data_IF_153374254874
#
_entry.id   IF_153374254874
#
_cell.length_a   1.000
_cell.length_b   1.000
_cell.length_c   1.000
_cell.angle_alpha   90.00
_cell.angle_beta   90.00
_cell.angle_gamma   90.00
#
_symmetry.space_group_name_H-M   'P 1'
#
loop_
_entity.id
_entity.type
_entity.pdbx_description
1 polymer ?
#
# COMPACT_ATOMS: atom_id res chain seq x y z
N UNK A 1 -34.54 48.77 -4.88
CA UNK A 1 -34.29 47.70 -5.86
C UNK A 1 -32.99 47.76 -5.11
N UNK A 2 -32.20 46.81 -4.20
CA UNK A 2 -31.05 46.72 -4.00
C UNK A 2 -30.42 45.05 -5.20
N UNK A 3 -29.61 45.54 -5.79
CA UNK A 3 -29.41 43.91 -6.21
C UNK A 3 -28.77 42.68 -5.94
N UNK A 4 -29.36 42.02 -6.60
CA UNK A 4 -29.13 40.29 -6.17
C UNK A 4 -28.09 40.01 -6.22
N UNK A 5 -26.96 40.50 -6.83
CA UNK A 5 -25.81 39.75 -7.25
C UNK A 5 -24.69 39.46 -6.45
N UNK A 6 -25.15 40.27 -5.11
CA UNK A 6 -23.66 39.84 -3.81
C UNK A 6 -24.12 38.15 -3.33
N UNK A 7 -25.18 37.51 -3.53
CA UNK A 7 -25.44 36.27 -2.98
C UNK A 7 -24.66 35.29 -3.81
N UNK A 8 -24.96 35.28 -4.89
CA UNK A 8 -23.98 34.47 -5.96
C UNK A 8 -22.23 34.32 -5.84
N UNK A 9 -21.88 35.24 -5.91
CA UNK A 9 -20.65 34.84 -5.42
C UNK A 9 -19.43 34.91 -4.27
N UNK A 10 -20.77 34.61 -2.94
CA UNK A 10 -20.34 33.82 -1.72
C UNK A 10 -20.47 32.53 -2.00
N UNK A 11 -21.77 31.96 -2.60
CA UNK A 11 -21.74 30.82 -2.86
C UNK A 11 -20.92 30.06 -3.75
N UNK A 12 -20.23 30.40 -4.32
CA UNK A 12 -19.47 29.87 -5.42
C UNK A 12 -17.60 30.30 -4.71
N UNK A 13 -17.45 31.00 -4.11
CA UNK A 13 -16.44 30.74 -3.04
C UNK A 13 -16.28 29.88 -2.47
N UNK A 14 -17.94 29.11 -1.27
CA UNK A 14 -17.50 28.39 -0.68
C UNK A 14 -17.18 26.79 -0.98
N UNK A 15 -17.91 26.83 -2.32
CA UNK A 15 -17.76 25.39 -3.35
C UNK A 15 -15.98 25.75 -4.10
N UNK A 16 -15.62 26.09 -4.07
CA UNK A 16 -13.82 26.50 -4.38
C UNK A 16 -13.16 26.09 -3.19
N UNK A 17 -13.94 26.79 -1.80
CA UNK A 17 -13.10 26.43 -0.34
C UNK A 17 -13.19 25.07 -0.05
N UNK A 18 -14.47 24.32 -0.57
CA UNK A 18 -15.21 23.02 0.20
C UNK A 18 -14.07 22.14 -0.67
N UNK A 19 -13.55 22.65 -2.24
CA UNK A 19 -12.30 21.35 -2.96
C UNK A 19 -10.89 21.59 -2.47
N UNK A 20 -10.92 22.96 -2.08
CA UNK A 20 -9.15 23.17 -1.69
C UNK A 20 -8.76 22.22 -0.31
N UNK A 21 -9.63 21.56 0.63
CA UNK A 21 -9.14 20.65 1.37
C UNK A 21 -8.80 19.26 0.95
N UNK A 22 -8.78 19.21 -0.45
CA UNK A 22 -8.24 17.94 -1.36
C UNK A 22 -7.11 18.04 -1.81
N UNK A 23 -6.48 19.08 -1.88
CA UNK A 23 -4.86 19.36 -2.39
C UNK A 23 -4.20 19.93 -1.02
N UNK A 24 -3.74 19.31 -0.13
CA UNK A 24 -2.89 19.81 0.77
C UNK A 24 -1.54 18.93 0.50
N UNK A 25 -0.48 19.31 0.14
CA UNK A 25 0.80 18.64 -0.08
C UNK A 25 1.07 17.95 0.62
N UNK A 26 1.75 16.36 0.61
CA UNK A 26 2.34 15.70 1.63
C UNK A 26 2.56 16.26 3.15
N UNK A 27 2.97 16.24 3.89
CA UNK A 27 3.58 16.64 5.37
C UNK A 27 5.07 16.55 4.98
N UNK A 28 5.72 15.34 3.94
CA UNK A 28 6.86 15.47 4.17
C UNK A 28 7.60 15.84 2.73
N UNK A 29 6.85 16.46 1.54
CA UNK A 29 6.73 17.04 0.81
C UNK A 29 8.57 17.93 0.54
N UNK A 30 8.18 18.55 1.74
CA UNK A 30 9.46 19.75 2.00
C UNK A 30 10.67 19.20 2.88
N UNK A 31 10.32 18.26 4.20
CA UNK A 31 11.06 18.04 5.03
C UNK A 31 11.77 16.64 4.61
N UNK A 32 10.99 16.20 3.87
CA UNK A 32 11.89 14.49 3.11
C UNK A 32 10.74 13.47 4.02
N UNK A 33 11.94 12.16 4.32
CA UNK A 33 11.45 11.33 5.36
C UNK A 33 12.70 10.60 5.79
N UNK A 34 12.84 9.84 6.70
CA UNK A 34 14.07 8.96 6.69
C UNK A 34 12.97 7.17 6.89
N UNK A 35 14.20 6.44 5.85
CA UNK A 35 13.40 5.02 5.50
C UNK A 35 14.66 4.50 5.10
N UNK A 36 14.79 3.13 5.91
CA UNK A 36 15.64 2.46 4.68
C UNK A 36 15.36 0.45 5.57
N UNK A 37 15.17 -0.29 4.26
CA UNK A 37 14.92 -1.72 4.74
C UNK A 37 15.80 -2.59 5.74
N UNK A 38 15.68 -2.63 6.78
CA UNK A 38 16.54 -3.20 7.77
C UNK A 38 16.82 -5.30 7.14
N UNK A 39 15.33 -5.25 6.54
CA UNK A 39 15.61 -6.87 6.04
C UNK A 39 15.02 -7.72 7.39
N UNK A 40 14.25 -6.86 8.40
CA UNK A 40 13.53 -7.49 9.51
C UNK A 40 12.40 -8.74 9.35
N UNK A 41 11.94 -9.06 8.36
CA UNK A 41 10.75 -9.90 8.04
C UNK A 41 9.31 -9.09 8.59
N UNK A 42 9.46 -8.32 9.61
CA UNK A 42 8.46 -7.51 10.31
C UNK A 42 7.03 -7.38 9.39
N UNK A 43 6.89 -7.03 7.95
CA UNK A 43 5.67 -6.37 7.11
C UNK A 43 5.79 -7.67 6.54
N UNK A 44 6.26 -8.99 6.71
CA UNK A 44 5.59 -10.08 5.95
C UNK A 44 5.13 -11.11 7.16
N UNK A 45 4.85 -10.76 8.42
CA UNK A 45 4.19 -11.71 9.26
C UNK A 45 3.51 -10.80 10.04
N UNK A 46 2.55 -9.92 9.63
CA UNK A 46 1.64 -8.90 9.74
C UNK A 46 0.26 -9.47 9.30
N UNK A 47 -0.95 -9.48 9.62
CA UNK A 47 -1.90 -9.78 8.56
C UNK A 47 -2.24 -8.51 7.86
N UNK A 48 -2.36 -9.21 6.56
CA UNK A 48 -3.12 -8.63 5.41
C UNK A 48 -3.12 -9.13 4.18
N UNK A 49 -3.73 -8.44 3.46
CA UNK A 49 -3.99 -9.23 2.05
C UNK A 49 -2.61 -8.21 0.83
N UNK A 50 -1.82 -9.35 0.14
CA UNK A 50 -1.12 -8.45 -0.41
C UNK A 50 -1.66 -9.04 -2.05
N UNK A 51 -2.22 -8.20 -3.00
CA UNK A 51 -2.32 -8.19 -3.98
C UNK A 51 -1.41 -8.54 -5.32
N UNK A 52 -1.18 -8.85 -6.29
CA UNK A 52 -0.60 -8.91 -7.16
C UNK A 52 -1.01 -9.00 -8.65
N UNK A 53 -0.60 -8.26 -9.43
CA UNK A 53 -1.10 -8.26 -10.85
C UNK A 53 -0.51 -9.77 -11.51
N UNK A 54 -1.16 -10.20 -12.87
CA UNK A 54 -0.55 -11.05 -13.58
C UNK A 54 0.69 -10.88 -13.73
N UNK A 55 1.43 -9.73 -14.36
CA UNK A 55 2.75 -9.66 -15.05
C UNK A 55 3.53 -10.00 -13.44
N UNK A 56 3.30 -9.48 -12.16
CA UNK A 56 4.37 -9.39 -10.85
C UNK A 56 4.13 -11.23 -10.87
N UNK A 57 3.06 -11.47 -10.88
CA UNK A 57 2.76 -12.95 -10.57
C UNK A 57 3.76 -13.73 -11.44
N UNK A 58 4.11 -13.63 -12.62
CA UNK A 58 5.12 -14.20 -13.63
C UNK A 58 6.09 -13.74 -13.74
N UNK A 59 6.21 -12.46 -12.72
CA UNK A 59 7.97 -12.47 -12.32
C UNK A 59 8.11 -13.18 -10.96
N UNK A 60 7.27 -13.25 -10.32
CA UNK A 60 7.55 -14.24 -9.21
C UNK A 60 7.82 -15.42 -9.59
N UNK A 61 7.13 -16.17 -10.16
CA UNK A 61 7.18 -17.84 -11.11
C UNK A 61 8.36 -17.87 -11.93
N UNK A 62 8.61 -16.57 -12.55
CA UNK A 62 9.93 -17.02 -13.43
C UNK A 62 11.40 -16.81 -12.33
N UNK A 63 11.56 -15.89 -11.30
CA UNK A 63 12.42 -16.40 -9.89
C UNK A 63 12.46 -17.32 -9.58
N UNK A 64 11.21 -18.40 -9.51
CA UNK A 64 11.19 -19.01 -8.17
C UNK A 64 11.20 -20.40 -9.23
N UNK A 65 11.23 -20.33 -10.62
CA UNK A 65 11.23 -21.59 -11.37
C UNK A 65 10.38 -22.08 -11.75
N UNK A 66 9.29 -21.74 -11.60
CA UNK A 66 7.39 -22.54 -11.44
C UNK A 66 7.19 -22.40 -12.62
N UNK A 67 6.06 -23.14 -12.98
CA UNK A 67 5.65 -22.34 -14.12
C UNK A 67 3.99 -21.81 -13.42
N UNK A 68 3.60 -20.91 -14.40
CA UNK A 68 2.81 -20.33 -14.22
C UNK A 68 1.08 -20.99 -13.42
N UNK A 69 1.16 -21.99 -14.23
CA UNK A 69 -0.50 -22.88 -13.69
C UNK A 69 0.42 -23.34 -11.90
N UNK A 70 1.46 -23.81 -11.60
CA UNK A 70 1.92 -23.79 -10.51
C UNK A 70 2.06 -22.93 -9.50
N UNK A 71 2.24 -21.84 -10.04
CA UNK A 71 2.13 -20.79 -9.09
C UNK A 71 1.08 -20.36 -8.50
N UNK A 72 0.19 -20.32 -9.39
CA UNK A 72 -1.23 -20.22 -8.87
C UNK A 72 -1.74 -21.28 -8.26
N UNK A 73 -1.53 -22.27 -8.12
CA UNK A 73 -2.05 -23.66 -7.20
C UNK A 73 -1.14 -23.12 -5.87
N UNK A 74 0.19 -22.80 -5.82
CA UNK A 74 1.04 -23.07 -4.37
C UNK A 74 0.45 -21.67 -3.80
N UNK A 75 0.78 -20.69 -4.41
CA UNK A 75 0.96 -19.43 -4.04
C UNK A 75 -0.31 -18.32 -4.14
N UNK A 76 -1.03 -18.57 -5.08
CA UNK A 76 -2.00 -17.74 -5.19
C UNK A 76 -3.83 -18.34 -4.20
N UNK A 77 -3.84 -16.95 -3.48
CA UNK A 77 -5.09 -17.58 -2.71
C UNK A 77 -6.42 -17.31 -3.29
N UNK A 78 -6.16 -16.32 -4.03
CA UNK A 78 -7.91 -16.36 -4.61
C UNK A 78 -7.32 -15.63 -6.01
N UNK A 79 -7.88 -15.45 -7.16
CA UNK A 79 -7.92 -14.38 -7.98
C UNK A 79 -8.79 -13.56 -8.25
N UNK A 80 -9.06 -12.39 -8.49
CA UNK A 80 -10.08 -10.93 -8.60
C UNK A 80 -10.84 -11.76 -9.88
N UNK A 81 -11.73 -10.99 -9.60
CA UNK A 81 -12.99 -10.96 -10.62
C UNK A 81 -13.35 -9.50 -11.07
N UNK A 82 -12.82 -8.75 -12.31
CA UNK A 82 -12.33 -9.75 -13.73
C UNK A 82 -10.85 -10.01 -13.20
N UNK A 83 -10.54 -11.35 -14.72
CA UNK A 83 -8.99 -11.80 -14.01
C UNK A 83 -7.96 -10.34 -14.39
N UNK A 84 -7.10 -10.52 -13.74
CA UNK A 84 -6.07 -9.49 -14.03
C UNK A 84 -4.85 -9.33 -12.78
N UNK A 85 -5.45 -9.70 -11.15
CA UNK A 85 -5.08 -9.57 -9.98
C UNK A 85 -5.36 -10.61 -9.08
N UNK A 86 -4.44 -11.29 -8.37
CA UNK A 86 -4.34 -12.12 -7.68
C UNK A 86 -4.37 -11.89 -6.05
N UNK A 87 -4.78 -12.44 -4.81
CA UNK A 87 -4.28 -12.56 -3.65
C UNK A 87 -2.75 -13.64 -3.39
N UNK A 88 -2.20 -12.71 -2.88
CA UNK A 88 -0.95 -14.03 -2.37
C UNK A 88 -1.44 -14.66 -1.59
N UNK A 89 -1.06 -15.85 -1.01
CA UNK A 89 -1.34 -16.89 0.42
C UNK A 89 -0.88 -16.49 1.26
N UNK A 90 -0.98 -16.59 2.37
CA UNK A 90 -0.39 -16.40 3.75
C UNK A 90 -0.61 -17.59 4.54
N UNK A 91 -1.38 -18.41 4.15
CA UNK A 91 -2.27 -19.77 4.88
C UNK A 91 -2.31 -19.12 6.75
N UNK A 92 -2.71 -18.44 6.62
CA UNK A 92 -3.01 -17.96 8.57
C UNK A 92 -1.78 -17.44 9.13
N UNK A 93 -0.71 -17.49 8.68
CA UNK A 93 0.59 -17.13 9.29
C UNK A 93 0.87 -15.86 8.46
N UNK A 94 2.47 -15.90 8.43
CA UNK A 94 3.30 -15.02 7.76
C UNK A 94 3.34 -15.33 6.03
N UNK A 95 3.34 -14.35 5.26
CA UNK A 95 3.77 -14.53 3.73
C UNK A 95 3.94 -15.87 3.56
N UNK A 96 3.24 -16.47 2.26
CA UNK A 96 3.94 -17.64 2.17
C UNK A 96 5.76 -17.56 1.60
N UNK A 97 6.03 -16.60 0.89
CA UNK A 97 7.05 -16.29 0.38
C UNK A 97 8.63 -16.33 1.38
N UNK A 98 7.87 -15.84 2.77
CA UNK A 98 9.14 -16.06 3.46
C UNK A 98 9.46 -17.08 3.98
N UNK A 99 10.74 -17.38 3.63
CA UNK A 99 11.40 -18.26 4.19
C UNK A 99 11.96 -19.01 5.57
N UNK A 100 12.33 -19.85 6.14
CA UNK A 100 12.14 -20.28 7.57
C UNK A 100 13.87 -19.71 7.99
N UNK A 101 14.19 -18.42 7.14
CA UNK A 101 15.63 -17.77 8.26
C UNK A 101 15.09 -16.25 8.36
N UNK A 102 13.46 -16.11 7.85
CA UNK A 102 12.76 -14.82 7.71
C UNK A 102 13.58 -13.64 6.34
N UNK A 103 13.69 -14.78 5.48
CA UNK A 103 14.07 -13.78 4.10
C UNK A 103 12.60 -14.36 2.90
N UNK A 104 12.72 -12.97 2.48
CA UNK A 104 11.77 -12.70 1.39
C UNK A 104 12.40 -13.59 -0.25
N UNK A 105 12.18 -14.95 -0.39
CA UNK A 105 12.01 -15.72 -1.41
C UNK A 105 11.70 -15.25 -2.67
N UNK A 106 11.03 -14.47 -2.92
CA UNK A 106 10.71 -12.82 -3.83
C UNK A 106 11.51 -12.20 -4.14
N UNK A 107 12.37 -11.46 -3.06
CA UNK A 107 12.77 -10.03 -2.70
C UNK A 107 13.04 -9.54 -3.87
N UNK A 108 13.58 -9.91 -4.98
CA UNK A 108 13.84 -9.44 -6.35
C UNK A 108 12.66 -9.28 -7.38
N UNK A 109 11.81 -10.01 -6.71
CA UNK A 109 10.46 -9.85 -7.46
C UNK A 109 9.10 -9.40 -7.31
N UNK A 110 9.22 -9.46 -5.70
CA UNK A 110 8.27 -8.46 -4.82
C UNK A 110 7.09 -7.51 -5.84
N UNK A 111 5.44 -8.17 -5.07
CA UNK A 111 4.99 -6.85 -5.95
C UNK A 111 5.20 -5.28 -5.93
N UNK A 112 4.66 -4.84 -6.23
CA UNK A 112 4.60 -3.23 -6.19
C UNK A 112 4.02 -2.83 -4.68
N UNK A 113 3.14 -3.34 -4.60
CA UNK A 113 2.40 -3.39 -3.13
C UNK A 113 3.40 -3.53 -1.48
N UNK A 114 4.45 -4.80 -1.76
CA UNK A 114 5.12 -5.29 -0.89
C UNK A 114 6.51 -3.96 -1.26
N UNK A 115 6.89 -3.43 -2.40
CA UNK A 115 8.12 -2.57 -2.29
C UNK A 115 7.53 -1.06 -2.11
N UNK A 116 6.18 -0.57 -1.95
CA UNK A 116 6.08 0.67 -1.48
C UNK A 116 5.61 0.30 0.05
N UNK A 117 6.01 -0.62 0.91
CA UNK A 117 6.01 0.08 2.38
C UNK A 117 7.28 0.40 2.66
N UNK A 118 7.56 1.44 3.36
CA UNK A 118 5.93 1.79 3.99
C UNK A 118 5.50 3.22 3.81
N UNK A 119 5.27 3.59 2.50
CA UNK A 119 4.78 4.60 1.72
C UNK A 119 3.22 4.55 1.23
N UNK A 120 2.73 3.31 1.90
CA UNK A 120 1.39 3.51 1.80
C UNK A 120 0.97 4.62 2.59
N UNK A 121 -0.72 5.05 1.71
CA UNK A 121 -1.21 6.11 2.30
C UNK A 121 -1.37 6.08 3.65
N UNK A 122 -2.22 5.26 4.36
CA UNK A 122 -2.26 4.74 5.62
C UNK A 122 -1.07 4.90 6.37
N UNK A 123 0.30 4.75 5.98
CA UNK A 123 1.44 5.42 6.86
C UNK A 123 1.83 6.39 6.74
N UNK A 124 2.14 6.33 5.02
CA UNK A 124 2.29 8.15 4.99
C UNK A 124 1.74 9.33 4.93
N UNK A 125 0.31 8.88 5.00
CA UNK A 125 -0.67 9.84 4.69
C UNK A 125 -0.60 10.99 5.87
N UNK A 126 -0.05 10.88 7.41
CA UNK A 126 0.27 12.13 8.08
C UNK A 126 1.48 11.18 8.95
N UNK A 127 2.21 12.42 9.62
CA UNK A 127 3.46 12.67 10.32
C UNK A 127 3.02 11.36 11.43
N UNK A 128 1.77 12.15 12.26
CA UNK A 128 1.63 10.93 13.44
C UNK A 128 1.63 9.54 12.85
N UNK A 129 0.64 8.71 11.50
CA UNK A 129 0.62 7.59 11.64
C UNK A 129 2.24 7.47 11.35
N UNK A 130 3.15 7.90 10.23
CA UNK A 130 4.28 7.89 9.96
C UNK A 130 5.18 7.23 11.65
N UNK A 131 4.88 8.34 12.28
CA UNK A 131 6.16 8.28 13.53
C UNK A 131 5.34 6.70 14.16
N UNK A 132 4.15 6.62 14.03
CA UNK A 132 3.35 5.45 14.94
C UNK A 132 3.64 4.07 14.35
N UNK A 133 3.98 3.75 13.17
CA UNK A 133 4.56 2.62 12.61
C UNK A 133 5.67 2.20 12.93
N UNK A 134 6.75 3.36 13.43
CA UNK A 134 8.11 3.13 13.39
C UNK A 134 8.48 2.23 14.96
N UNK A 135 9.49 0.93 14.53
CA UNK A 135 9.22 0.33 15.93
C UNK A 135 10.85 0.00 16.14
N UNK A 136 11.05 -0.35 17.72
CA UNK A 136 12.77 -0.32 17.47
C UNK A 136 12.79 -2.20 17.15
N UNK A 137 14.01 -2.10 16.92
CA UNK A 137 14.82 -3.24 16.48
C UNK A 137 14.81 -4.15 17.91
N UNK A 138 15.00 -5.30 17.15
CA UNK A 138 14.68 -6.41 18.48
C UNK A 138 15.90 -6.46 19.50
N UNK A 139 17.26 -6.04 18.51
CA UNK A 139 18.11 -5.99 19.66
C UNK A 139 18.42 -4.98 20.60
N UNK A 140 17.58 -4.17 19.96
CA UNK A 140 17.57 -2.65 21.35
C UNK A 140 17.07 -3.21 22.85
N UNK A 141 17.18 -2.87 23.77
CA UNK A 141 16.76 -3.08 24.54
C UNK A 141 16.19 -2.08 25.46
N UNK A 142 15.35 -1.48 26.37
CA UNK A 142 14.68 -0.94 27.39
C UNK A 142 13.37 -0.58 26.57
N UNK A 143 12.76 0.55 27.14
CA UNK A 143 11.56 1.45 26.59
C UNK A 143 11.00 1.97 25.10
N UNK A 144 10.22 1.80 24.71
CA UNK A 144 9.62 2.05 23.06
C UNK A 144 9.10 1.08 22.72
N UNK A 145 7.98 1.39 21.75
CA UNK A 145 7.33 0.61 20.60
C UNK A 145 8.11 -0.76 20.22
N UNK A 146 7.21 -1.48 20.01
CA UNK A 146 7.51 -2.59 19.74
C UNK A 146 6.66 -3.44 18.64
N UNK A 147 7.48 -4.23 17.79
CA UNK A 147 6.20 -5.18 17.24
C UNK A 147 5.52 -6.03 17.60
N UNK A 148 4.88 -6.44 17.03
CA UNK A 148 3.99 -7.36 16.96
C UNK A 148 3.25 -7.59 16.09
N UNK A 149 2.49 -9.06 15.85
CA UNK A 149 1.77 -9.32 14.66
C UNK A 149 0.29 -9.30 14.68
N UNK A 150 -0.10 -8.01 15.21
CA UNK A 150 -1.29 -7.62 15.70
C UNK A 150 -1.19 -6.10 15.40
N UNK A 151 -0.43 -5.54 15.77
CA UNK A 151 -0.39 -3.99 16.12
C UNK A 151 0.95 -3.64 14.40
N UNK A 152 1.67 -4.60 14.20
CA UNK A 152 2.36 -4.48 12.71
C UNK A 152 4.03 -3.49 13.27
N UNK A 153 4.14 -2.35 12.21
CA UNK A 153 5.19 -1.71 12.61
C UNK A 153 6.15 -2.14 11.79
N UNK A 154 7.52 -1.38 11.54
CA UNK A 154 8.85 -0.83 10.60
C UNK A 154 9.90 -0.86 11.53
N UNK A 155 10.76 -1.58 11.38
CA UNK A 155 12.27 -1.11 12.35
C UNK A 155 13.04 -0.21 11.37
N UNK A 156 12.61 0.36 9.99
CA UNK A 156 13.27 1.14 8.80
C UNK A 156 13.31 2.11 9.24
N UNK A 157 12.11 3.00 10.04
CA UNK A 157 11.67 3.79 10.26
C UNK A 157 11.99 4.80 11.93
N UNK A 158 13.54 4.87 11.45
CA UNK A 158 14.31 5.70 12.41
C UNK A 158 15.37 6.66 12.07
N UNK A 159 15.31 7.57 12.94
CA UNK A 159 16.04 8.38 12.79
C UNK A 159 17.53 8.48 12.21
N UNK A 160 18.06 7.16 12.47
CA UNK A 160 19.84 6.91 11.73
C UNK A 160 19.36 6.19 10.25
N UNK A 161 18.20 5.87 9.76
CA UNK A 161 17.83 5.60 8.81
C UNK A 161 18.21 6.84 7.24
N UNK A 162 18.22 6.23 6.31
CA UNK A 162 18.78 7.39 5.22
C UNK A 162 17.63 7.99 4.61
N UNK A 163 17.95 9.44 4.36
CA UNK A 163 17.27 10.45 4.12
C UNK A 163 16.77 10.32 2.62
N UNK A 164 15.32 10.48 2.68
CA UNK A 164 14.59 10.41 1.17
C UNK A 164 14.14 11.45 1.14
N UNK A 165 14.34 12.25 0.05
CA UNK A 165 13.49 13.16 -0.53
C UNK A 165 12.41 13.42 -1.05
N UNK A 166 11.73 14.43 -0.02
CA UNK A 166 9.96 14.39 0.03
C UNK A 166 9.35 14.39 -1.53
N UNK A 167 9.66 14.65 -2.35
CA UNK A 167 9.60 14.22 -4.15
C UNK A 167 9.40 13.13 -4.25
N UNK A 168 10.72 12.51 -4.13
CA UNK A 168 11.06 10.85 -4.21
C UNK A 168 9.91 9.86 -3.09
N UNK A 169 9.76 10.39 -2.11
CA UNK A 169 8.72 10.26 -0.90
C UNK A 169 6.83 9.85 -1.35
N UNK A 170 7.25 11.09 -2.43
CA UNK A 170 5.66 11.17 -2.57
C UNK A 170 5.47 10.02 -4.08
N UNK A 171 6.53 10.48 -5.14
CA UNK A 171 6.14 9.24 -6.31
C UNK A 171 6.31 8.25 -5.78
N UNK A 172 6.79 7.12 -4.31
CA UNK A 172 6.87 6.14 -4.28
C UNK A 172 4.59 6.06 -3.83
N UNK A 173 4.64 7.14 -2.73
CA UNK A 173 2.82 7.45 -2.59
C UNK A 173 1.84 7.01 -3.94
N UNK A 174 2.90 8.20 -4.45
CA UNK A 174 1.43 7.87 -5.89
C UNK A 174 1.83 6.68 -6.66
N UNK A 175 2.79 6.06 -6.84
CA UNK A 175 2.90 5.12 -7.82
C UNK A 175 2.03 3.67 -6.90
N UNK A 176 1.85 3.75 -5.75
CA UNK A 176 0.93 2.90 -4.77
C UNK A 176 -0.10 3.26 -4.85
N UNK A 177 -0.80 4.50 -4.38
CA UNK A 177 -1.95 4.76 -4.66
C UNK A 177 -2.72 4.46 -5.75
N UNK A 178 -1.74 4.74 -7.08
CA UNK A 178 -2.36 4.16 -8.93
C UNK A 178 -2.71 2.80 -8.76
N UNK A 179 -1.92 1.97 -8.31
CA UNK A 179 -1.88 0.63 -8.19
C UNK A 179 -3.33 -0.09 -8.18
N UNK A 180 -3.69 0.71 -6.54
CA UNK A 180 -4.40 0.32 -5.82
C UNK A 180 -5.64 0.74 -6.18
N UNK A 181 -5.82 1.82 -7.11
CA UNK A 181 -6.84 2.47 -7.64
C UNK A 181 -6.94 2.05 -8.65
N UNK A 182 -6.25 1.13 -9.71
CA UNK A 182 -6.61 0.21 -10.70
C UNK A 182 -7.04 -1.17 -10.78
N UNK A 183 -6.81 -1.39 -8.93
CA UNK A 183 -7.23 -2.73 -8.37
C UNK A 183 -8.64 -2.63 -8.00
N UNK A 184 -8.94 -1.82 -7.35
CA UNK A 184 -10.23 -1.28 -6.84
C UNK A 184 -11.04 -1.09 -7.88
N UNK A 185 -10.78 -0.24 -9.39
CA UNK A 185 -11.45 0.11 -10.36
C UNK A 185 -12.23 -1.36 -10.69
N UNK A 186 -10.68 -1.74 -11.21
CA UNK A 186 -11.10 -3.68 -11.27
C UNK A 186 -12.56 -3.95 -10.64
N UNK A 187 -12.59 -4.20 -9.67
CA UNK A 187 -13.36 -4.62 -9.06
C UNK A 187 -14.93 -3.98 -9.15
N UNK A 188 -15.05 -2.38 -9.27
CA UNK A 188 -16.11 -2.16 -9.36
C UNK A 188 -16.98 -1.92 -10.79
N UNK A 189 -16.00 -2.10 -11.95
CA UNK A 189 -16.45 -2.25 -13.13
C UNK A 189 -17.34 -3.67 -13.53
N UNK A 190 -17.61 -4.34 -12.27
CA UNK A 190 -17.61 -5.83 -12.53
C UNK A 190 -18.92 -5.63 -11.57
N UNK A 191 -19.04 -5.18 -10.42
CA UNK A 191 -20.45 -4.86 -9.53
C UNK A 191 -21.15 -4.14 -10.62
N UNK A 192 -20.85 -3.06 -11.14
CA UNK A 192 -21.57 -2.74 -12.72
C UNK A 192 -22.03 -3.12 -13.45
N UNK A 193 -21.21 -4.09 -14.00
CA UNK A 193 -21.88 -4.89 -14.97
C UNK A 193 -22.82 -5.99 -14.77
N UNK A 194 -22.37 -7.00 -13.58
CA UNK A 194 -23.08 -7.86 -12.66
C UNK A 194 -24.60 -6.93 -12.38
N UNK A 195 -25.17 -5.58 -11.76
CA UNK A 195 -25.79 -5.07 -11.35
C UNK A 195 -26.92 -4.58 -12.86
N UNK A 196 -26.96 -4.56 -13.75
CA UNK A 196 -27.20 -4.30 -15.07
C UNK A 196 -27.36 -5.66 -15.82
N UNK A 197 -27.27 -6.71 -15.73
CA UNK A 197 -27.00 -7.77 -16.18
C UNK A 197 -28.36 -8.22 -15.27
N UNK A 198 -28.78 -8.36 -13.98
CA UNK A 198 -29.42 -8.92 -12.99
C UNK A 198 -31.58 -7.93 -13.40
N UNK A 199 -30.83 -6.86 -14.28
CA UNK A 199 -32.43 -6.07 -14.37
C UNK A 199 -32.81 -6.17 -15.61
N UNK A 200 -32.64 -7.29 -16.34
CA UNK A 200 -32.86 -7.65 -17.93
C UNK A 200 -33.10 -9.69 -17.77
N UNK A 201 -33.64 -9.85 -16.47
CA UNK A 201 -34.08 -10.85 -16.44
C UNK A 201 -35.66 -10.78 -15.61
#
# INVERSE_FOLDING_TARGET
ARPKCAAWLLASAIACLGFASALQAPWYLTSGVRFECTGCSKCCKVKGDVWATNNEMGAMAKLLGVSMADFRRDYQARAQTPPGWGLLKADGGPCVFLDGEGKCSIYGARPLQCRAYPFWPEVAGSREAWEAEAVLPDSVKGPGPRWSALTGGCEGLSKDAAWIPGPVAALRQLEYAMYDARRLAATEATAASTARGGERQ
#
